data_IF_185121407108
#
_entry.id   IF_185121407108
#
_cell.length_a   1.000
_cell.length_b   1.000
_cell.length_c   1.000
_cell.angle_alpha   90.00
_cell.angle_beta   90.00
_cell.angle_gamma   90.00
#
_symmetry.space_group_name_H-M   'P 1'
#
loop_
_entity.id
_entity.type
_entity.pdbx_description
1 polymer ?
#
# COMPACT_ATOMS: atom_id res chain seq x y z
N UNK A 1 7.35 25.59 -37.99
CA UNK A 1 8.46 25.48 -37.03
C UNK A 1 8.23 24.86 -35.85
N UNK A 2 8.35 23.60 -35.93
CA UNK A 2 8.63 22.46 -34.48
C UNK A 2 9.85 22.87 -33.42
N UNK A 3 9.44 23.93 -32.84
CA UNK A 3 10.65 24.02 -31.74
C UNK A 3 10.45 22.78 -30.90
N UNK A 4 11.62 22.05 -31.58
CA UNK A 4 11.83 20.75 -30.63
C UNK A 4 12.42 20.53 -29.44
N UNK A 5 11.44 20.95 -28.38
CA UNK A 5 11.55 21.24 -27.13
C UNK A 5 12.53 19.59 -26.57
N UNK A 6 13.89 20.19 -26.62
CA UNK A 6 14.92 19.33 -25.87
C UNK A 6 14.58 18.96 -24.88
N UNK A 7 13.97 18.00 -24.51
CA UNK A 7 13.79 17.39 -22.82
C UNK A 7 14.91 17.60 -22.26
N UNK A 8 15.19 18.23 -21.23
CA UNK A 8 16.27 18.07 -20.36
C UNK A 8 16.09 17.75 -18.76
N UNK A 9 17.07 17.00 -18.52
CA UNK A 9 16.65 17.14 -16.47
C UNK A 9 16.55 18.29 -15.66
N UNK A 10 15.99 18.58 -15.00
CA UNK A 10 15.03 19.43 -13.51
C UNK A 10 16.35 19.61 -13.06
N UNK A 11 16.76 21.03 -12.99
CA UNK A 11 17.84 21.92 -12.37
C UNK A 11 17.36 21.64 -11.07
N UNK A 12 19.08 21.58 -10.25
CA UNK A 12 18.56 21.12 -8.54
C UNK A 12 17.62 22.40 -8.24
N UNK A 13 18.05 23.72 -8.61
CA UNK A 13 17.03 24.72 -8.29
C UNK A 13 15.76 24.56 -8.13
N UNK A 14 15.10 24.23 -9.46
CA UNK A 14 13.50 23.65 -9.92
C UNK A 14 13.41 22.87 -8.83
N UNK A 15 13.94 21.92 -8.03
CA UNK A 15 13.40 20.70 -7.43
C UNK A 15 12.62 21.02 -6.23
N UNK A 16 11.55 20.63 -5.30
CA UNK A 16 11.45 20.72 -4.47
C UNK A 16 11.68 19.56 -3.66
N UNK A 17 12.54 20.56 -2.70
CA UNK A 17 12.99 19.53 -1.92
C UNK A 17 12.42 18.93 -0.65
N UNK A 18 10.88 19.56 -0.69
CA UNK A 18 10.03 18.57 0.39
C UNK A 18 9.50 17.36 -0.11
N UNK A 19 9.38 16.99 -1.56
CA UNK A 19 9.30 15.95 -2.33
C UNK A 19 9.65 15.30 -2.19
N UNK A 20 11.15 15.42 -2.09
CA UNK A 20 12.24 14.49 -2.23
C UNK A 20 12.57 13.96 -1.05
N UNK A 21 12.47 14.71 -0.21
CA UNK A 21 12.52 14.30 1.51
C UNK A 21 11.42 13.37 1.72
N UNK A 22 10.01 13.58 1.31
CA UNK A 22 9.09 12.51 1.76
C UNK A 22 9.02 11.29 0.83
N UNK A 23 9.51 11.42 -0.26
CA UNK A 23 10.50 10.24 -1.14
C UNK A 23 11.11 9.55 -0.46
N UNK A 24 12.25 9.95 -0.21
CA UNK A 24 13.05 9.64 0.53
C UNK A 24 12.46 8.59 1.63
N UNK A 25 11.72 9.15 2.83
CA UNK A 25 11.47 8.77 3.95
C UNK A 25 10.18 7.39 3.82
N UNK A 26 9.13 7.73 2.29
CA UNK A 26 8.37 6.68 1.89
C UNK A 26 9.24 5.60 1.72
N UNK A 27 10.36 5.39 0.91
CA UNK A 27 10.67 4.25 0.75
C UNK A 27 11.32 3.74 1.96
N UNK A 28 11.79 4.11 2.99
CA UNK A 28 12.29 3.64 4.29
C UNK A 28 11.58 2.83 5.36
N UNK A 29 10.07 4.22 5.16
CA UNK A 29 8.82 3.54 5.96
C UNK A 29 8.10 1.94 5.12
N UNK A 30 8.49 1.82 3.45
CA UNK A 30 7.79 0.78 3.28
C UNK A 30 8.64 -0.77 3.36
N UNK A 31 10.26 -0.01 3.51
CA UNK A 31 10.91 -1.05 3.92
C UNK A 31 11.04 -1.64 5.07
N UNK A 32 10.78 -0.96 6.21
CA UNK A 32 10.23 -1.39 7.31
C UNK A 32 9.19 -2.10 7.49
N UNK A 33 7.82 -1.77 6.92
CA UNK A 33 6.78 -3.03 6.50
C UNK A 33 6.85 -4.26 5.87
N UNK A 34 8.14 -4.14 5.10
CA UNK A 34 8.41 -5.23 4.44
C UNK A 34 9.49 -6.33 4.52
N UNK A 35 10.19 -6.20 6.05
CA UNK A 35 11.14 -6.86 6.61
C UNK A 35 10.82 -8.14 6.70
N UNK A 36 9.41 -8.18 7.49
CA UNK A 36 9.00 -9.45 7.83
C UNK A 36 8.70 -10.46 6.47
N UNK A 37 8.41 -9.63 5.21
CA UNK A 37 8.07 -10.85 4.21
C UNK A 37 9.14 -10.57 3.18
N UNK A 38 10.50 -10.56 3.74
CA UNK A 38 11.85 -10.65 3.07
C UNK A 38 12.27 -11.66 4.16
N UNK A 39 12.06 -11.96 5.05
CA UNK A 39 12.82 -13.21 6.15
C UNK A 39 11.38 -14.18 6.27
N UNK A 40 10.59 -13.69 6.36
CA UNK A 40 8.99 -15.25 6.15
C UNK A 40 8.45 -15.57 4.91
N UNK A 41 7.82 -16.55 5.29
CA UNK A 41 6.70 -16.78 4.11
C UNK A 41 5.41 -16.00 3.71
N UNK A 42 4.68 -15.84 3.34
CA UNK A 42 3.64 -14.52 3.14
C UNK A 42 2.96 -15.05 3.75
N UNK A 43 2.42 -16.13 4.39
CA UNK A 43 1.41 -16.47 5.02
C UNK A 43 1.73 -16.13 6.09
N UNK A 44 3.16 -15.93 6.87
CA UNK A 44 3.35 -15.25 8.39
C UNK A 44 2.77 -14.14 8.17
N UNK A 45 3.56 -13.05 7.04
CA UNK A 45 3.35 -11.32 6.48
C UNK A 45 1.28 -11.65 6.94
N UNK A 46 0.31 -12.70 6.39
CA UNK A 46 -1.06 -12.12 6.03
C UNK A 46 -1.07 -12.98 7.97
N UNK A 47 -0.82 -13.83 8.65
CA UNK A 47 -1.18 -13.93 9.46
C UNK A 47 0.03 -14.23 10.56
N UNK A 48 -0.03 -13.45 11.17
CA UNK A 48 0.99 -12.87 12.00
C UNK A 48 1.53 -14.20 13.23
N UNK A 49 0.40 -14.44 13.67
CA UNK A 49 0.48 -16.11 14.98
C UNK A 49 0.87 -16.94 14.30
N UNK A 50 1.39 -17.16 12.84
CA UNK A 50 1.65 -18.21 12.20
C UNK A 50 3.64 -17.98 12.08
N UNK A 51 3.87 -16.86 12.87
CA UNK A 51 5.41 -16.91 12.82
C UNK A 51 6.06 -17.56 14.29
N UNK A 52 7.02 -18.93 13.45
CA UNK A 52 7.45 -19.23 14.50
C UNK A 52 8.47 -18.23 16.07
N UNK A 53 8.35 -17.43 15.64
CA UNK A 53 8.89 -16.19 16.72
C UNK A 53 7.79 -15.40 17.60
N UNK A 54 7.40 -16.04 18.83
CA UNK A 54 5.96 -14.90 19.54
C UNK A 54 6.30 -14.28 19.57
N UNK A 55 5.49 -13.14 19.04
CA UNK A 55 5.42 -11.74 19.16
C UNK A 55 5.25 -11.03 20.92
N UNK A 56 5.53 -11.46 21.56
CA UNK A 56 6.21 -10.81 22.94
C UNK A 56 7.20 -10.29 23.24
N UNK A 57 6.94 -9.45 24.31
CA UNK A 57 8.46 -8.71 25.06
C UNK A 57 8.80 -7.35 23.18
N UNK A 58 10.28 -7.81 23.03
CA UNK A 58 10.66 -6.77 22.12
C UNK A 58 9.47 -6.51 20.84
N UNK A 59 9.73 -8.19 20.47
CA UNK A 59 9.37 -8.74 19.26
C UNK A 59 7.81 -8.05 19.19
N UNK A 60 7.17 -8.43 19.95
CA UNK A 60 5.84 -7.87 20.30
C UNK A 60 5.79 -6.01 19.73
N UNK A 61 6.23 -5.41 20.25
CA UNK A 61 6.52 -4.19 20.69
C UNK A 61 7.19 -3.32 19.22
N UNK A 62 8.33 -4.49 18.44
CA UNK A 62 8.73 -3.97 17.32
C UNK A 62 7.18 -4.44 15.91
N UNK A 63 6.71 -5.44 16.30
CA UNK A 63 5.45 -5.36 15.27
C UNK A 63 4.40 -4.53 15.59
N UNK A 64 4.41 -4.08 16.60
CA UNK A 64 3.28 -3.08 17.41
C UNK A 64 3.40 -1.88 16.87
N UNK A 65 5.14 -1.09 16.71
CA UNK A 65 5.48 0.31 16.36
C UNK A 65 5.20 0.00 14.82
N UNK A 66 5.67 -1.19 14.02
CA UNK A 66 5.81 -1.35 12.21
C UNK A 66 4.12 -0.88 11.99
N UNK A 67 2.91 -1.42 12.66
CA UNK A 67 1.82 -1.41 12.64
C UNK A 67 1.22 -0.04 12.77
N UNK A 68 1.90 0.18 14.04
CA UNK A 68 0.98 1.67 14.27
C UNK A 68 1.88 2.94 13.76
N UNK A 69 3.16 3.10 13.20
CA UNK A 69 3.21 3.93 12.58
C UNK A 69 3.71 3.84 11.06
N UNK A 70 4.07 2.40 10.86
CA UNK A 70 4.57 2.37 9.32
C UNK A 70 3.27 1.75 8.37
N UNK A 71 2.66 0.67 8.75
CA UNK A 71 1.48 0.26 7.74
C UNK A 71 0.69 1.24 7.33
N UNK A 72 0.25 0.76 5.95
CA UNK A 72 -0.51 1.25 4.82
C UNK A 72 -0.23 2.91 5.16
N UNK A 73 0.64 3.59 6.23
CA UNK A 73 1.28 4.86 5.92
C UNK A 73 1.92 5.46 5.14
N UNK A 74 3.16 5.00 4.88
CA UNK A 74 4.34 5.28 4.06
C UNK A 74 4.03 4.45 2.22
N UNK A 75 3.14 3.65 2.44
CA UNK A 75 2.81 3.18 1.07
C UNK A 75 1.46 4.24 0.74
N UNK A 76 0.51 4.50 1.12
CA UNK A 76 -0.18 5.83 1.25
C UNK A 76 0.44 6.80 0.39
N UNK A 77 1.57 7.20 1.00
CA UNK A 77 2.45 8.46 1.16
C UNK A 77 3.27 8.33 -0.33
N UNK A 78 4.01 7.55 -0.78
CA UNK A 78 4.33 6.93 -1.92
C UNK A 78 3.13 7.02 -2.78
N UNK A 79 2.23 6.38 -2.55
CA UNK A 79 1.37 6.52 -3.64
C UNK A 79 0.60 7.73 -4.26
N UNK A 80 0.49 8.77 -3.21
CA UNK A 80 0.62 10.31 -3.55
C UNK A 80 1.48 10.85 -4.19
N UNK A 81 2.38 10.98 -4.08
CA UNK A 81 4.17 11.34 -4.49
C UNK A 81 4.52 10.56 -5.55
N UNK A 82 3.62 9.39 -6.01
CA UNK A 82 3.74 9.05 -7.37
C UNK A 82 2.90 9.37 -8.01
N UNK A 83 1.47 9.82 -7.71
CA UNK A 83 0.98 10.56 -8.61
C UNK A 83 1.21 11.96 -9.25
N UNK A 84 2.03 12.80 -7.95
CA UNK A 84 2.62 13.97 -8.07
C UNK A 84 3.53 13.98 -9.42
N UNK A 85 4.48 12.94 -9.38
CA UNK A 85 5.15 12.64 -10.33
C UNK A 85 5.16 12.20 -11.72
N UNK A 86 3.67 11.62 -11.89
CA UNK A 86 3.07 11.59 -12.75
C UNK A 86 2.77 12.24 -13.53
N UNK A 87 2.21 13.55 -12.62
CA UNK A 87 1.79 15.24 -13.19
C UNK A 87 3.36 15.83 -13.66
N UNK A 88 4.43 16.07 -12.83
CA UNK A 88 5.54 16.31 -13.02
C UNK A 88 6.35 16.00 -14.00
N UNK A 89 6.68 14.23 -14.15
CA UNK A 89 7.16 13.98 -15.45
C UNK A 89 6.20 14.14 -16.47
N UNK A 90 4.93 13.91 -16.56
CA UNK A 90 4.16 13.54 -18.04
C UNK A 90 3.58 15.25 -18.48
N UNK A 91 3.68 15.93 -17.46
CA UNK A 91 2.53 17.38 -17.77
C UNK A 91 1.18 17.27 -17.93
N UNK A 92 1.01 18.61 -18.30
CA UNK A 92 -0.56 18.20 -18.89
C UNK A 92 -0.63 17.69 -20.06
N UNK A 93 -1.74 17.08 -20.30
CA UNK A 93 -2.52 15.95 -21.43
C UNK A 93 -1.97 16.81 -23.08
N UNK A 94 -2.09 18.08 -23.13
CA UNK A 94 -1.47 18.78 -24.00
C UNK A 94 0.08 18.36 -24.12
N UNK A 95 0.66 18.51 -23.86
CA UNK A 95 2.04 18.36 -23.67
C UNK A 95 2.52 17.06 -24.46
N UNK A 96 2.84 16.61 -26.02
CA UNK A 96 2.80 15.09 -26.24
C UNK A 96 4.49 14.80 -26.04
N UNK A 97 5.27 15.49 -25.97
CA UNK A 97 6.64 14.89 -25.51
C UNK A 97 7.18 14.73 -24.40
N UNK A 98 6.55 15.58 -22.91
CA UNK A 98 6.43 15.06 -21.68
C UNK A 98 5.34 13.49 -21.85
N UNK A 99 4.29 13.44 -21.64
CA UNK A 99 3.71 12.54 -22.18
C UNK A 99 3.95 11.15 -22.75
N UNK A 100 5.10 11.13 -23.83
CA UNK A 100 5.56 10.30 -24.46
C UNK A 100 6.73 10.16 -23.50
N UNK A 101 7.68 10.77 -23.03
CA UNK A 101 8.84 10.38 -21.73
C UNK A 101 8.19 9.43 -20.49
N UNK A 102 6.96 9.96 -19.97
CA UNK A 102 5.85 9.48 -18.97
C UNK A 102 5.57 7.81 -19.61
N UNK A 103 5.08 8.03 -20.28
CA UNK A 103 4.78 6.52 -21.24
C UNK A 103 6.21 5.13 -21.21
N UNK A 104 7.40 6.17 -21.77
CA UNK A 104 8.74 5.45 -21.94
C UNK A 104 8.86 4.85 -20.01
N UNK A 105 8.80 5.55 -19.33
CA UNK A 105 9.12 5.31 -17.98
C UNK A 105 8.15 4.58 -17.44
N UNK A 106 6.70 4.57 -17.89
CA UNK A 106 6.22 3.43 -17.23
C UNK A 106 6.21 2.55 -17.98
N UNK A 107 5.86 2.37 -19.25
CA UNK A 107 6.46 1.25 -19.59
C UNK A 107 7.66 -0.04 -19.33
N UNK A 108 8.60 0.84 -19.11
CA UNK A 108 10.17 0.72 -18.09
C UNK A 108 9.84 -0.34 -17.12
N UNK A 109 9.04 1.01 -15.98
CA UNK A 109 8.81 0.51 -14.38
C UNK A 109 7.55 -1.09 -14.76
N UNK A 110 7.20 -1.19 -15.94
CA UNK A 110 6.21 -2.46 -15.94
C UNK A 110 7.06 -3.30 -16.23
N UNK A 111 8.04 -3.42 -16.93
CA UNK A 111 9.12 -4.28 -17.47
C UNK A 111 10.14 -5.08 -16.12
N UNK A 112 10.46 -3.71 -15.37
CA UNK A 112 10.90 -3.89 -14.30
C UNK A 112 10.32 -4.54 -13.43
N UNK A 113 9.03 -4.34 -12.91
CA UNK A 113 7.88 -4.90 -12.23
C UNK A 113 7.71 -6.64 -12.21
N UNK A 114 7.72 -7.12 -13.89
CA UNK A 114 7.75 -8.02 -14.22
C UNK A 114 8.84 -9.11 -13.71
N UNK A 115 10.31 -8.59 -14.30
CA UNK A 115 11.02 -9.12 -13.61
C UNK A 115 11.65 -9.47 -12.48
N UNK A 116 11.18 -7.95 -12.20
CA UNK A 116 11.18 -7.93 -9.98
C UNK A 116 10.14 -9.13 -8.87
N UNK A 117 9.14 -8.77 -10.00
CA UNK A 117 7.95 -9.89 -9.33
C UNK A 117 8.29 -11.13 -9.50
N UNK A 118 8.04 -11.72 -10.56
CA UNK A 118 8.86 -13.63 -11.22
C UNK A 118 10.06 -13.63 -10.81
N UNK A 119 10.95 -13.08 -10.94
CA UNK A 119 12.41 -13.27 -10.74
C UNK A 119 13.01 -12.72 -9.08
N UNK A 120 12.77 -12.26 -8.19
CA UNK A 120 13.56 -11.67 -7.02
C UNK A 120 12.68 -11.70 -6.16
N UNK A 121 11.39 -10.99 -5.74
CA UNK A 121 10.68 -10.99 -4.77
C UNK A 121 8.90 -10.69 -5.16
N UNK A 122 8.04 -11.49 -4.42
CA UNK A 122 6.57 -11.29 -4.59
C UNK A 122 5.84 -10.35 -4.15
N UNK A 123 6.47 -9.47 -3.46
CA UNK A 123 5.71 -8.33 -3.20
C UNK A 123 5.93 -7.14 -3.69
N UNK A 124 6.34 -7.23 -5.12
CA UNK A 124 6.45 -6.42 -6.20
C UNK A 124 5.53 -5.02 -6.19
N UNK A 125 5.54 -4.48 -6.19
CA UNK A 125 4.82 -3.13 -6.47
C UNK A 125 4.80 -2.20 -7.46
N UNK A 126 5.97 -2.58 -8.20
CA UNK A 126 6.20 -1.86 -9.66
C UNK A 126 5.64 -2.10 -10.41
N UNK A 127 4.66 -3.49 -10.67
CA UNK A 127 3.81 -3.62 -12.01
C UNK A 127 2.67 -2.86 -11.65
N UNK A 128 2.03 -3.01 -10.47
CA UNK A 128 0.86 -2.41 -10.12
C UNK A 128 1.16 -1.06 -10.10
N UNK A 129 1.83 -0.49 -9.54
CA UNK A 129 2.26 1.29 -10.03
C UNK A 129 2.05 1.38 -11.22
N UNK A 130 2.63 0.86 -12.30
CA UNK A 130 3.09 1.02 -13.82
C UNK A 130 1.85 0.80 -14.30
N UNK A 131 1.04 -0.27 -13.97
CA UNK A 131 -0.54 -0.60 -14.61
C UNK A 131 -1.35 0.98 -14.21
N UNK A 132 -1.14 0.99 -12.80
CA UNK A 132 -2.07 1.88 -12.50
C UNK A 132 -1.54 3.32 -12.71
N UNK A 133 -0.41 3.51 -12.60
CA UNK A 133 0.12 4.73 -13.83
C UNK A 133 -0.23 4.98 -15.10
N UNK A 134 -0.73 3.82 -15.93
CA UNK A 134 -1.33 3.81 -17.16
C UNK A 134 -2.56 4.24 -17.18
N UNK A 135 -3.41 3.92 -16.30
CA UNK A 135 -4.82 4.55 -15.87
C UNK A 135 -4.60 6.04 -15.87
N UNK A 136 -3.79 6.48 -14.54
CA UNK A 136 -4.29 7.54 -14.18
C UNK A 136 -3.64 8.87 -14.68
N UNK A 137 -2.61 8.18 -15.31
CA UNK A 137 -2.31 9.52 -16.63
C UNK A 137 -3.33 10.06 -17.77
N UNK A 138 -4.31 9.41 -18.13
CA UNK A 138 -5.62 9.56 -18.66
C UNK A 138 -5.97 10.62 -17.90
N UNK A 139 -5.99 10.97 -16.67
CA UNK A 139 -6.78 12.23 -15.76
C UNK A 139 -5.96 13.08 -15.23
N UNK A 140 -4.75 13.20 -15.63
CA UNK A 140 -3.52 14.00 -15.33
C UNK A 140 -3.92 15.61 -14.77
N UNK A 141 -5.01 15.81 -16.33
CA UNK A 141 -4.52 17.17 -16.76
C UNK A 141 -6.65 17.63 -16.18
N UNK A 142 -6.94 16.05 -15.04
CA UNK A 142 -8.28 17.65 -14.43
C UNK A 142 -8.20 18.49 -13.36
N UNK A 143 -8.97 19.04 -13.23
CA UNK A 143 -9.44 19.75 -12.19
C UNK A 143 -8.82 19.23 -10.81
N UNK A 144 -8.24 19.99 -10.32
CA UNK A 144 -8.02 19.72 -8.50
C UNK A 144 -8.96 19.09 -7.92
N UNK A 145 -10.15 19.92 -8.07
CA UNK A 145 -11.15 19.52 -7.00
C UNK A 145 -11.71 18.31 -7.90
N UNK A 146 -12.19 18.18 -9.27
CA UNK A 146 -12.69 17.07 -9.76
C UNK A 146 -11.20 15.41 -9.19
N UNK A 147 -10.23 15.88 -9.24
CA UNK A 147 -9.05 15.13 -9.01
C UNK A 147 -9.57 14.42 -6.83
N UNK A 148 -9.64 15.17 -6.49
CA UNK A 148 -9.82 14.68 -5.18
C UNK A 148 -11.17 14.31 -5.10
N UNK A 149 -12.20 14.84 -5.36
CA UNK A 149 -13.99 14.10 -5.11
C UNK A 149 -13.69 12.81 -5.57
N UNK A 150 -12.95 12.00 -6.41
CA UNK A 150 -13.26 11.36 -7.73
C UNK A 150 -12.40 10.17 -6.67
N UNK A 151 -11.15 10.57 -6.16
CA UNK A 151 -10.14 10.00 -5.12
C UNK A 151 -10.94 9.65 -3.77
N UNK A 152 -11.60 10.27 -3.22
CA UNK A 152 -12.08 10.24 -2.10
C UNK A 152 -13.49 9.38 -1.95
N UNK A 153 -14.25 9.34 -3.23
CA UNK A 153 -15.21 8.49 -3.56
C UNK A 153 -14.89 7.33 -3.83
N UNK A 154 -13.78 6.97 -4.34
CA UNK A 154 -12.91 5.35 -4.80
C UNK A 154 -12.63 4.81 -3.71
N UNK A 155 -12.18 5.70 -2.75
CA UNK A 155 -11.21 4.82 -1.48
C UNK A 155 -12.72 4.69 -0.44
N UNK A 156 -13.75 5.60 -0.35
CA UNK A 156 -15.40 5.31 0.44
C UNK A 156 -15.48 4.43 0.12
N UNK A 157 -16.02 3.83 -0.90
CA UNK A 157 -16.40 3.18 -1.60
C UNK A 157 -15.66 1.70 -1.83
N UNK A 158 -14.12 1.44 -2.01
CA UNK A 158 -13.54 0.40 -1.66
C UNK A 158 -13.42 0.00 -0.53
N UNK A 159 -13.27 0.73 0.46
CA UNK A 159 -13.04 0.99 1.89
C UNK A 159 -15.29 0.55 2.12
N UNK A 160 -16.26 0.75 1.92
CA UNK A 160 -17.54 0.38 1.94
C UNK A 160 -17.46 -1.09 1.93
N UNK A 161 -16.45 -1.67 0.42
CA UNK A 161 -16.62 -3.06 0.04
C UNK A 161 -15.93 -3.84 0.93
N UNK A 162 -14.90 -3.36 1.46
CA UNK A 162 -14.12 -4.27 2.29
C UNK A 162 -14.43 -4.47 3.50
N UNK A 163 -15.47 -3.67 4.34
CA UNK A 163 -15.85 -3.66 5.53
C UNK A 163 -17.25 -3.69 5.52
N UNK A 164 -18.47 -3.38 5.00
CA UNK A 164 -19.71 -3.59 4.72
C UNK A 164 -19.63 -5.41 4.67
N UNK A 165 -19.11 -6.27 4.17
CA UNK A 165 -19.05 -7.54 4.00
C UNK A 165 -19.13 -8.74 5.19
N UNK A 166 -17.94 -7.45 6.34
CA UNK A 166 -17.47 -8.38 7.31
C UNK A 166 -18.06 -7.84 9.13
N UNK A 167 -19.20 -6.96 8.45
CA UNK A 167 -19.89 -6.47 9.17
C UNK A 167 -21.09 -7.27 8.89
N UNK A 168 -21.78 -7.65 8.10
CA UNK A 168 -23.09 -8.37 7.83
C UNK A 168 -22.66 -10.14 8.19
N UNK A 169 -21.15 -10.34 8.02
CA UNK A 169 -21.11 -11.94 8.57
C UNK A 169 -20.90 -11.77 10.10
N UNK A 170 -20.81 -10.82 10.58
CA UNK A 170 -21.14 -10.52 12.18
C UNK A 170 -22.60 -11.20 12.52
N UNK A 171 -23.43 -10.90 11.82
CA UNK A 171 -24.96 -11.35 12.10
C UNK A 171 -25.26 -12.11 11.24
N UNK A 172 -24.63 -13.36 10.32
CA UNK A 172 -24.81 -14.24 9.89
C UNK A 172 -24.94 -15.71 10.25
N UNK A 173 -25.40 -16.51 10.50
CA UNK A 173 -25.38 -18.04 11.47
C UNK A 173 -24.17 -18.61 11.27
N UNK A 174 -23.65 -19.12 12.88
CA UNK A 174 -22.40 -19.49 13.16
C UNK A 174 -21.94 -20.44 12.06
N UNK A 175 -21.88 -21.52 11.53
CA UNK A 175 -22.28 -22.11 10.42
C UNK A 175 -21.67 -21.58 9.57
N UNK A 176 -21.97 -20.36 8.84
CA UNK A 176 -21.89 -20.02 7.37
C UNK A 176 -20.84 -18.68 7.96
N UNK A 177 -20.79 -18.19 8.83
CA UNK A 177 -19.41 -17.89 9.87
C UNK A 177 -17.90 -18.42 9.42
N UNK A 178 -18.43 -19.88 10.05
CA UNK A 178 -17.33 -20.60 10.28
C UNK A 178 -16.76 -20.60 8.93
N UNK A 179 -17.45 -20.91 8.11
CA UNK A 179 -17.32 -22.02 6.31
C UNK A 179 -16.57 -19.99 5.80
N UNK A 180 -16.78 -19.18 6.16
CA UNK A 180 -16.47 -18.12 5.40
C UNK A 180 -15.39 -17.14 6.11
N UNK A 181 -14.73 -17.49 7.32
CA UNK A 181 -13.80 -17.28 8.19
C UNK A 181 -12.60 -18.26 7.64
N UNK A 182 -13.04 -20.03 7.30
CA UNK A 182 -11.90 -21.00 6.95
C UNK A 182 -11.48 -20.80 5.57
N UNK A 183 -12.64 -20.03 4.81
CA UNK A 183 -12.00 -19.60 3.23
C UNK A 183 -11.24 -18.79 3.67
N UNK A 184 -11.23 -17.78 4.27
CA UNK A 184 -10.43 -16.05 4.65
C UNK A 184 -9.40 -17.10 5.00
N UNK A 185 -9.25 -17.49 5.57
CA UNK A 185 -7.73 -18.44 6.54
C UNK A 185 -6.61 -18.19 5.39
N UNK A 186 -5.54 -17.24 5.07
CA UNK A 186 -4.89 -17.39 4.64
C UNK A 186 -3.49 -18.20 4.82
N UNK A 187 -3.85 -19.88 4.58
CA UNK A 187 -2.88 -20.84 5.48
C UNK A 187 -2.58 -21.24 6.65
N UNK A 188 -1.98 -22.03 7.35
CA UNK A 188 -1.70 -22.41 8.43
C UNK A 188 0.07 -22.98 8.63
N UNK A 189 0.08 -23.49 9.94
CA UNK A 189 1.48 -23.85 10.72
C UNK A 189 2.14 -25.05 9.03
N UNK A 190 1.04 -25.83 8.27
CA UNK A 190 1.48 -26.71 6.77
C UNK A 190 2.07 -25.90 6.39
N UNK A 191 1.33 -25.03 5.69
CA UNK A 191 1.84 -24.38 4.97
C UNK A 191 3.32 -23.39 4.87
N UNK A 192 3.51 -23.06 5.74
CA UNK A 192 4.20 -22.63 6.47
C UNK A 192 5.82 -23.52 6.15
N UNK A 193 5.26 -24.81 6.66
CA UNK A 193 6.76 -25.51 7.12
C UNK A 193 6.72 -26.22 5.31
N UNK A 194 5.80 -26.23 4.71
CA UNK A 194 6.12 -26.51 3.37
C UNK A 194 6.66 -25.49 2.37
N UNK A 195 6.50 -24.15 2.47
CA UNK A 195 7.15 -23.04 1.76
C UNK A 195 8.78 -22.77 2.17
N UNK A 196 8.93 -23.04 3.62
CA UNK A 196 10.23 -23.26 4.39
C UNK A 196 10.96 -24.48 3.74
N UNK A 197 10.24 -25.60 3.50
CA UNK A 197 11.44 -26.77 3.11
C UNK A 197 11.50 -26.24 1.33
N UNK A 198 10.68 -25.77 0.90
CA UNK A 198 10.40 -25.54 -0.77
C UNK A 198 11.31 -24.61 -1.42
N UNK A 199 11.84 -23.19 -0.47
CA UNK A 199 12.77 -22.12 -0.06
C UNK A 199 14.17 -22.94 -0.13
N UNK A 200 14.40 -23.60 1.06
CA UNK A 200 15.61 -24.55 1.65
C UNK A 200 15.86 -25.80 0.57
N UNK A 201 15.19 -25.96 -0.69
CA UNK A 201 15.26 -27.34 -1.27
C UNK A 201 16.21 -26.82 -2.68
N UNK A 202 16.74 -25.31 -2.44
CA UNK A 202 17.47 -24.80 -3.54
C UNK A 202 16.78 -24.01 -4.77
N UNK A 203 17.64 -23.03 -5.17
CA UNK A 203 17.11 -21.99 -5.91
C UNK A 203 15.62 -22.50 -6.93
N UNK A 204 15.40 -24.04 -7.67
CA UNK A 204 14.43 -23.88 -8.21
C UNK A 204 12.95 -24.19 -7.37
N UNK A 205 13.02 -24.22 -6.20
CA UNK A 205 12.53 -24.51 -5.31
C UNK A 205 12.00 -23.17 -4.78
N UNK A 206 13.00 -22.11 -4.24
CA UNK A 206 12.56 -20.90 -4.24
C UNK A 206 12.14 -19.67 -5.09
N UNK A 207 12.31 -20.01 -6.26
CA UNK A 207 11.59 -19.67 -7.22
C UNK A 207 10.10 -19.81 -7.69
N UNK A 208 10.06 -21.65 -7.38
CA UNK A 208 9.17 -21.62 -7.26
C UNK A 208 8.00 -21.13 -6.70
N UNK A 209 8.26 -21.04 -5.17
CA UNK A 209 7.30 -20.41 -3.91
C UNK A 209 7.33 -18.96 -4.52
N UNK A 210 8.25 -18.52 -4.79
CA UNK A 210 8.37 -16.83 -5.25
C UNK A 210 7.29 -16.60 -6.43
N UNK A 211 6.53 -17.66 -7.13
CA UNK A 211 6.23 -17.53 -8.38
C UNK A 211 4.59 -17.74 -7.90
N UNK A 212 4.43 -19.13 -7.19
CA UNK A 212 3.08 -19.24 -6.54
C UNK A 212 2.64 -17.91 -5.83
N UNK A 213 3.62 -17.32 -4.71
CA UNK A 213 3.15 -16.31 -3.97
C UNK A 213 2.88 -15.18 -4.83
N UNK A 214 3.75 -14.85 -5.87
CA UNK A 214 3.44 -13.45 -6.63
C UNK A 214 2.01 -13.63 -7.39
N UNK A 215 1.71 -14.53 -7.91
CA UNK A 215 0.58 -15.34 -8.81
C UNK A 215 -0.99 -14.55 -7.65
N UNK A 216 -0.41 -15.51 -6.19
CA UNK A 216 -1.70 -14.60 -5.31
C UNK A 216 -1.68 -13.16 -5.41
N UNK A 217 -0.37 -12.62 -4.87
CA UNK A 217 -0.48 -11.30 -4.53
C UNK A 217 -0.96 -10.50 -5.38
N UNK A 218 -0.45 -10.68 -7.29
CA UNK A 218 -1.32 -10.18 -8.35
C UNK A 218 -2.57 -9.80 -8.38
N UNK A 219 -3.51 -11.17 -7.97
CA UNK A 219 -4.84 -11.39 -8.09
C UNK A 219 -5.35 -10.98 -7.36
N UNK A 220 -4.68 -10.43 -5.87
CA UNK A 220 -5.17 -9.35 -4.48
C UNK A 220 -5.17 -8.09 -5.26
N UNK A 221 -4.19 -7.82 -5.89
CA UNK A 221 -3.52 -6.62 -6.84
C UNK A 221 -4.84 -6.22 -7.36
N UNK A 222 -5.35 -6.93 -8.29
CA UNK A 222 -6.10 -5.92 -9.31
C UNK A 222 -7.55 -5.96 -8.60
N UNK A 223 -7.89 -6.79 -7.62
CA UNK A 223 -9.44 -6.72 -7.35
C UNK A 223 -9.36 -6.32 -5.78
N UNK A 224 -8.41 -5.67 -5.05
CA UNK A 224 -7.94 -4.88 -3.59
C UNK A 224 -7.18 -3.58 -3.74
N UNK A 225 -6.30 -3.48 -4.56
CA UNK A 225 -5.18 -2.63 -4.29
C UNK A 225 -4.85 -1.60 -5.82
N UNK A 226 -5.15 -1.57 -6.59
CA UNK A 226 -5.60 -0.66 -7.55
C UNK A 226 -6.35 -0.19 -7.84
N UNK A 227 -7.60 -0.09 -7.81
CA UNK A 227 -8.29 1.07 -7.58
C UNK A 227 -7.88 1.80 -6.00
N UNK A 228 -7.46 1.59 -4.76
CA UNK A 228 -7.24 2.71 -3.71
C UNK A 228 -5.84 2.97 -4.54
N UNK A 229 -4.63 2.20 -4.51
CA UNK A 229 -4.05 2.79 -5.64
C UNK A 229 -3.59 4.32 -6.38
N UNK A 230 -5.13 4.14 -7.37
CA UNK A 230 -5.39 4.93 -8.44
C UNK A 230 -5.61 5.91 -7.79
N UNK A 231 -6.56 6.08 -6.84
CA UNK A 231 -7.49 6.83 -6.03
C UNK A 231 -6.26 7.94 -4.79
N UNK A 232 -5.05 7.37 -4.51
CA UNK A 232 -4.06 7.79 -3.70
C UNK A 232 -3.35 8.88 -5.11
N UNK A 233 -2.76 7.51 -6.09
CA UNK A 233 -2.11 8.52 -7.19
C UNK A 233 -2.89 9.99 -7.40
N UNK A 234 -4.41 10.17 -7.40
CA UNK A 234 -5.15 11.06 -7.89
C UNK A 234 -5.01 11.95 -7.04
N UNK A 235 -5.31 11.70 -5.72
CA UNK A 235 -5.38 12.66 -4.62
C UNK A 235 -3.83 13.30 -4.09
N UNK A 236 -2.44 12.73 -4.57
CA UNK A 236 -1.42 13.15 -4.46
C UNK A 236 -1.28 14.48 -5.65
N UNK A 237 -1.96 13.95 -6.39
CA UNK A 237 -2.00 15.03 -7.77
C UNK A 237 -3.24 16.34 -7.34
N UNK A 238 -4.20 15.91 -6.65
CA UNK A 238 -4.95 17.24 -6.25
C UNK A 238 -4.13 18.22 -5.18
N UNK A 239 -3.72 17.51 -4.37
CA UNK A 239 -2.73 18.35 -3.39
C UNK A 239 -1.62 18.52 -3.54
N UNK A 240 -1.07 18.03 -4.82
CA UNK A 240 0.05 18.90 -5.43
C UNK A 240 -0.57 20.27 -5.76
N UNK A 241 -1.78 19.98 -7.03
CA UNK A 241 -2.11 21.29 -7.46
C UNK A 241 -2.55 22.24 -6.29
N UNK A 242 -2.96 21.92 -5.15
CA UNK A 242 -3.23 22.65 -4.24
C UNK A 242 -2.39 23.78 -3.67
N UNK A 243 -1.44 23.24 -3.30
CA UNK A 243 0.27 23.37 -3.26
C UNK A 243 0.48 23.02 -1.67
N UNK A 244 -0.32 22.05 -1.11
CA UNK A 244 -0.56 21.35 -0.07
C UNK A 244 0.75 20.61 -0.21
N UNK A 245 1.46 19.83 -0.95
CA UNK A 245 2.45 19.04 -0.78
C UNK A 245 3.99 20.06 -1.55
N UNK A 246 3.56 21.09 -1.37
CA UNK A 246 4.60 22.49 -1.67
C UNK A 246 4.52 23.54 -0.76
N UNK A 247 4.29 23.30 0.59
CA UNK A 247 3.88 24.02 1.36
C UNK A 247 3.33 25.31 1.45
N UNK A 248 2.49 25.75 0.49
CA UNK A 248 1.29 26.89 0.76
C UNK A 248 0.27 26.67 1.13
N UNK A 249 0.20 25.67 1.47
CA UNK A 249 -1.57 25.42 2.26
C UNK A 249 -1.15 26.39 3.57
N UNK A 250 -2.14 27.13 4.33
CA UNK A 250 -2.20 27.57 5.27
C UNK A 250 -2.20 27.09 6.46
N UNK A 251 -1.25 27.43 7.41
CA UNK A 251 -0.76 26.73 8.61
C UNK A 251 -1.79 25.96 9.59
N UNK A 252 -2.43 26.30 9.57
CA UNK A 252 -4.12 25.42 10.54
C UNK A 252 -4.21 24.35 9.75
N UNK A 253 -4.21 24.31 8.44
CA UNK A 253 -4.48 22.88 7.67
C UNK A 253 -3.42 21.74 7.80
N UNK A 254 -2.46 22.20 8.31
CA UNK A 254 -1.20 21.32 8.41
C UNK A 254 -1.36 21.39 10.44
N UNK A 255 -1.83 21.89 10.92
CA UNK A 255 -2.34 21.62 12.67
C UNK A 255 -3.75 20.62 12.83
N UNK A 256 -4.25 21.10 12.07
CA UNK A 256 -5.41 20.29 11.59
C UNK A 256 -5.09 18.58 11.29
N UNK A 257 -4.10 18.35 10.40
CA UNK A 257 -4.18 17.38 10.12
C UNK A 257 -3.01 16.36 10.81
N UNK A 258 -2.43 17.04 11.33
CA UNK A 258 -1.21 16.65 12.71
C UNK A 258 -2.33 16.18 14.00
N UNK A 259 -3.57 16.58 14.46
CA UNK A 259 -4.38 16.35 15.27
C UNK A 259 -4.89 14.91 14.63
N UNK A 260 -5.37 15.15 13.77
CA UNK A 260 -6.08 13.46 13.00
C UNK A 260 -5.65 12.48 12.76
N UNK A 261 -4.32 12.82 12.12
CA UNK A 261 -3.12 11.47 12.20
C UNK A 261 -3.08 11.43 13.65
N UNK A 262 -2.52 12.29 14.33
CA UNK A 262 -1.99 11.57 15.91
C UNK A 262 -3.70 10.90 15.94
N UNK A 263 -4.95 11.32 16.01
CA UNK A 263 -6.05 10.68 16.72
C UNK A 263 -6.07 9.07 15.93
N UNK A 264 -5.85 9.27 14.45
CA UNK A 264 -5.78 8.10 13.78
C UNK A 264 -4.73 7.16 14.14
N UNK A 265 -3.58 7.09 14.39
CA UNK A 265 -2.53 6.66 15.29
C UNK A 265 -2.52 5.81 16.34
N UNK A 266 -3.20 6.66 17.42
CA UNK A 266 -3.74 6.27 19.03
C UNK A 266 -4.94 5.23 18.65
N UNK A 267 -5.69 5.19 17.67
CA UNK A 267 -6.71 4.13 17.10
C UNK A 267 -6.35 2.70 16.72
N UNK A 268 -5.23 3.46 15.60
CA UNK A 268 -4.57 2.01 15.53
C UNK A 268 -3.73 1.87 16.66
N UNK A 269 -2.92 2.14 17.05
CA UNK A 269 -2.17 2.02 17.90
C UNK A 269 -3.26 0.48 19.39
N UNK A 270 -4.17 1.10 19.51
CA UNK A 270 -5.27 0.24 20.68
C UNK A 270 -5.28 -0.87 19.80
N UNK A 271 -6.13 -1.10 18.59
CA UNK A 271 -6.08 -1.89 17.38
C UNK A 271 -5.09 -3.10 17.33
N UNK A 272 -3.83 -2.34 17.43
CA UNK A 272 -2.31 -3.45 17.34
C UNK A 272 -2.35 -3.56 18.96
N UNK A 273 -2.40 -3.01 19.66
CA UNK A 273 -2.62 -3.65 21.23
C UNK A 273 -3.36 -4.59 21.52
N UNK A 274 -4.43 -4.65 21.35
CA UNK A 274 -5.85 -5.62 21.30
C UNK A 274 -5.11 -7.26 20.89
N UNK A 275 -4.84 -6.83 19.72
CA UNK A 275 -4.17 -7.95 18.71
C UNK A 275 -2.86 -8.82 19.50
N UNK A 276 -2.10 -8.01 20.22
CA UNK A 276 -1.15 -8.70 20.53
C UNK A 276 -1.79 -9.60 21.61
N UNK A 277 -2.51 -8.55 22.65
CA UNK A 277 -3.23 -9.04 23.95
C UNK A 277 -4.00 -10.51 23.87
N UNK A 278 -4.63 -10.68 22.62
CA UNK A 278 -5.24 -12.09 22.54
C UNK A 278 -4.81 -12.36 21.89
N UNK A 279 -3.62 -12.40 21.71
CA UNK A 279 -2.50 -13.33 20.72
C UNK A 279 -3.26 -13.88 19.11
N UNK A 280 -3.69 -12.72 18.34
CA UNK A 280 -4.25 -12.37 17.52
C UNK A 280 -5.94 -13.68 17.03
N UNK A 281 -6.26 -14.30 18.46
CA UNK A 281 -7.52 -14.84 18.34
C UNK A 281 -8.78 -13.83 17.83
N UNK A 282 -9.43 -14.45 17.29
CA UNK A 282 -10.69 -14.14 16.51
C UNK A 282 -11.20 -13.70 17.72
N UNK A 283 -11.99 -12.27 17.63
CA UNK A 283 -12.91 -11.92 18.65
C UNK A 283 -14.10 -12.41 18.23
N UNK A 284 -14.18 -13.12 19.71
CA UNK A 284 -15.42 -14.05 20.45
C UNK A 284 -16.69 -13.25 19.87
N UNK A 285 -17.46 -14.20 19.16
CA UNK A 285 -18.65 -13.48 18.77
C UNK A 285 -19.47 -13.40 19.99
N UNK A 286 -19.59 -12.73 20.71
CA UNK A 286 -20.30 -12.97 22.03
C UNK A 286 -20.41 -11.37 22.09
N UNK A 287 -20.03 -10.33 21.35
CA UNK A 287 -20.64 -8.74 21.66
C UNK A 287 -19.92 -8.32 22.95
N UNK A 288 -19.14 -8.64 23.32
CA UNK A 288 -18.79 -8.45 24.69
C UNK A 288 -17.28 -7.61 24.22
N UNK A 289 -16.89 -6.55 23.94
CA UNK A 289 -15.88 -5.72 24.25
C UNK A 289 -15.53 -5.83 26.29
N UNK A 290 -14.67 -6.99 26.04
CA UNK A 290 -14.45 -6.57 27.38
C UNK A 290 -13.26 -5.53 27.61
N UNK A 291 -13.57 -4.48 27.81
CA UNK A 291 -12.30 -3.30 28.09
C UNK A 291 -12.39 -3.79 29.69
N UNK A 292 -11.24 -4.69 29.85
CA UNK A 292 -10.62 -5.37 31.29
C UNK A 292 -9.18 -4.19 31.55
N UNK A 293 -10.02 -3.03 32.29
CA UNK A 293 -8.61 -2.14 32.70
C UNK A 293 -9.49 -0.92 32.28
#
# INVERSE_FOLDING_TARGET
>A
MTDNQILRPVAASERHMSLDVLRGLGVMGILAVNAVAFAMPMEVYMTPNLSPFPLTGAEGEAWWAVQTFFHFKFVTLFSMLFGVSILLVGGERSDKPRGALLRRRLGWLLVFGLIHGLLIWFGDILLLYAVTGFVVLLFRSWKPRTLFIVSIIVILLGSALAVLPMMALQHAPPETRAEVLAQMAMGGPAEVARAIALVKSGLAGAMAENTEAWIKVQVMSVTIIIWRTGALMMLGMALYKWGFLTGRAPTWVYGALVVVGAAGLWVTGLESREKLAINFAQPRSNGELQLGF
#
